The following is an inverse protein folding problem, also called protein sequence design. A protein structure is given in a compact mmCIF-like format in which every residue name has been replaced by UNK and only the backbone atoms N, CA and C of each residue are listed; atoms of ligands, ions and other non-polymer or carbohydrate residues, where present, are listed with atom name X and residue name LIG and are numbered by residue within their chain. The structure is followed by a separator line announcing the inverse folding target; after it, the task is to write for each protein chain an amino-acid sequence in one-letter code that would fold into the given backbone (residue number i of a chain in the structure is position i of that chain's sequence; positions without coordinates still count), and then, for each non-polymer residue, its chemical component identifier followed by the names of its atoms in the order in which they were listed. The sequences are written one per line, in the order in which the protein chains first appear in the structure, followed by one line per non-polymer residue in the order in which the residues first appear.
data_IF_445508957644
#
_entry.id   IF_445508957644
#
_cell.length_a   1.000
_cell.length_b   1.000
_cell.length_c   1.000
_cell.angle_alpha   90.00
_cell.angle_beta   90.00
_cell.angle_gamma   90.00
#
_symmetry.space_group_name_H-M   'P 1'
#
loop_
_entity.id
_entity.type
_entity.pdbx_description
1 polymer ?
#
# COMPACT_ATOMS: atom_id res chain seq x y z
N UNK A 1 19.04 -17.18 -4.21
CA UNK A 1 17.39 -17.00 -3.47
C UNK A 1 16.97 -15.50 -3.13
N UNK A 2 16.20 -14.84 -3.42
CA UNK A 2 15.83 -13.46 -3.41
C UNK A 2 14.74 -13.71 -2.80
N UNK A 3 14.45 -12.33 -1.36
CA UNK A 3 13.27 -12.10 -0.89
C UNK A 3 12.78 -11.01 -0.24
N UNK A 4 11.80 -10.37 -0.70
CA UNK A 4 11.58 -8.98 -0.49
C UNK A 4 10.99 -9.03 1.10
N UNK A 5 10.40 -7.97 1.66
CA UNK A 5 9.51 -7.58 2.91
C UNK A 5 9.36 -6.41 2.84
N UNK A 6 7.55 -6.59 2.69
CA UNK A 6 6.94 -5.09 2.43
C UNK A 6 6.21 -4.65 3.50
N UNK A 7 6.82 -4.01 4.34
CA UNK A 7 5.70 -3.73 5.66
C UNK A 7 4.69 -2.57 5.10
N UNK A 8 3.26 -3.45 5.21
CA UNK A 8 2.29 -2.75 4.70
C UNK A 8 0.56 -2.81 5.78
N UNK A 9 1.21 -2.88 6.87
CA UNK A 9 0.97 -2.82 8.40
C UNK A 9 -0.17 -1.49 8.47
N UNK A 10 0.79 -0.38 8.05
CA UNK A 10 0.35 0.64 8.72
C UNK A 10 -1.50 1.18 8.81
N UNK A 11 -1.82 2.31 9.53
CA UNK A 11 -3.10 2.46 9.52
C UNK A 11 -3.08 3.78 8.91
N UNK A 12 -1.97 4.91 8.25
CA UNK A 12 -2.40 5.42 7.31
C UNK A 12 -3.22 6.59 7.77
N UNK A 13 -2.71 7.31 9.06
CA UNK A 13 -3.47 8.16 9.98
C UNK A 13 -3.48 9.60 9.64
N UNK A 14 -1.89 10.04 9.27
CA UNK A 14 -2.01 11.29 7.98
C UNK A 14 -2.56 10.99 6.56
N UNK A 15 -3.14 10.14 5.92
CA UNK A 15 -3.94 10.46 4.58
C UNK A 15 -5.40 11.28 5.08
N UNK A 16 -5.61 11.02 5.95
CA UNK A 16 -7.18 11.70 6.52
C UNK A 16 -8.63 11.22 5.28
N UNK A 17 -7.85 9.88 5.34
CA UNK A 17 -8.44 8.86 4.71
C UNK A 17 -9.44 7.47 5.69
N UNK A 18 -10.64 6.85 5.37
CA UNK A 18 -10.70 6.00 6.23
C UNK A 18 -10.32 4.39 5.59
N UNK A 19 -9.95 4.48 4.33
CA UNK A 19 -9.04 3.18 3.87
C UNK A 19 -7.85 3.86 3.83
N UNK A 20 -7.21 2.32 4.21
CA UNK A 20 -5.54 2.12 4.53
C UNK A 20 -5.10 2.78 3.86
N UNK A 21 -3.92 3.52 3.52
CA UNK A 21 -2.98 4.18 2.53
C UNK A 21 -2.25 3.14 1.31
N UNK A 22 -2.08 1.50 1.77
CA UNK A 22 -1.71 0.92 1.32
C UNK A 22 -2.62 0.37 -0.38
N UNK A 23 -4.15 0.74 0.35
CA UNK A 23 -5.51 0.15 -0.82
C UNK A 23 -5.85 1.62 -1.10
N UNK A 24 -5.19 2.49 -0.86
CA UNK A 24 -5.57 3.49 -1.76
C UNK A 24 -5.64 3.47 -3.37
N UNK A 25 -6.66 3.88 -4.18
CA UNK A 25 -6.38 3.81 -5.73
C UNK A 25 -5.55 4.66 -6.48
N UNK A 26 -4.14 4.01 -6.86
CA UNK A 26 -3.59 4.98 -8.18
C UNK A 26 -3.82 3.74 -9.56
N UNK A 27 -4.17 4.30 -10.32
CA UNK A 27 -4.55 4.07 -11.90
C UNK A 27 -5.28 2.54 -11.79
N UNK A 28 -6.34 2.29 -11.13
CA UNK A 28 -7.42 1.04 -11.32
C UNK A 28 -6.67 0.41 -10.46
N UNK A 29 -5.34 0.42 -9.04
CA UNK A 29 -5.14 -0.66 -9.00
C UNK A 29 -4.34 0.44 -7.34
N UNK A 30 -4.79 -0.89 -6.27
CA UNK A 30 -4.17 -0.24 -5.16
C UNK A 30 -2.63 0.33 -4.80
N UNK A 31 -2.19 1.10 -4.26
CA UNK A 31 -0.62 1.78 -4.28
C UNK A 31 0.16 0.30 -3.57
N UNK A 32 0.08 -0.60 -3.10
CA UNK A 32 0.26 -1.86 -2.09
C UNK A 32 0.65 -2.85 -3.97
N UNK A 33 0.08 -3.02 -5.00
CA UNK A 33 -0.16 -3.41 -6.59
C UNK A 33 1.21 -2.90 -6.76
N UNK A 34 1.52 -1.75 -7.01
CA UNK A 34 2.67 -1.04 -7.55
C UNK A 34 4.07 -1.35 -6.87
N UNK A 35 3.51 -2.06 -5.55
CA UNK A 35 4.92 -1.93 -4.61
C UNK A 35 5.28 -3.32 -4.62
N UNK A 36 5.00 -4.03 -5.12
CA UNK A 36 5.43 -5.62 -5.21
C UNK A 36 5.87 -5.93 -6.37
N UNK A 37 5.60 -5.51 -7.77
CA UNK A 37 6.36 -5.55 -8.64
C UNK A 37 7.86 -4.92 -9.60
#
# INVERSE_FOLDING_TARGET
MVSAIIVAAGKGVRMNDTTRKQYLDLGGQPVLAHSVM
#
